data_IF_691991994459
#
_entry.id   IF_691991994459
#
_cell.length_a   1.000
_cell.length_b   1.000
_cell.length_c   1.000
_cell.angle_alpha   90.00
_cell.angle_beta   90.00
_cell.angle_gamma   90.00
#
_symmetry.space_group_name_H-M   'P 1'
#
loop_
_entity.id
_entity.type
_entity.pdbx_description
1 polymer ?
#
# COMPACT_ATOMS: atom_id res chain seq x y z
N UNK A 1 5.97 34.16 -34.82
CA UNK A 1 7.13 32.58 -35.20
C UNK A 1 8.92 33.56 -35.05
N UNK A 2 9.31 32.97 -33.97
CA UNK A 2 10.66 33.13 -34.17
C UNK A 2 11.47 32.94 -35.71
N UNK A 3 11.11 33.24 -36.57
CA UNK A 3 11.64 32.86 -37.97
C UNK A 3 13.42 34.04 -38.03
N UNK A 4 14.21 32.54 -37.80
CA UNK A 4 15.18 32.94 -37.90
C UNK A 4 16.09 33.47 -36.62
N UNK A 5 15.36 33.46 -35.42
CA UNK A 5 16.03 33.88 -33.98
C UNK A 5 15.86 32.71 -33.53
N UNK A 6 15.86 31.83 -33.45
CA UNK A 6 15.68 30.70 -32.89
C UNK A 6 17.05 30.35 -31.45
N UNK A 7 18.28 30.86 -32.05
CA UNK A 7 19.24 30.69 -31.08
C UNK A 7 19.00 31.64 -29.99
N UNK A 8 18.50 32.82 -30.39
CA UNK A 8 18.15 33.94 -29.18
C UNK A 8 17.21 33.45 -28.42
N UNK A 9 15.76 32.98 -29.19
CA UNK A 9 15.04 31.97 -28.44
C UNK A 9 15.13 30.76 -27.54
N UNK A 10 16.04 30.04 -27.62
CA UNK A 10 16.74 29.18 -27.07
C UNK A 10 17.71 29.75 -25.93
N UNK A 11 18.61 30.88 -25.71
CA UNK A 11 19.06 31.60 -24.98
C UNK A 11 17.65 31.93 -23.64
N UNK A 12 17.01 32.79 -24.05
CA UNK A 12 16.23 33.05 -23.63
C UNK A 12 15.18 32.40 -22.65
N UNK A 13 14.93 31.52 -23.56
CA UNK A 13 14.13 30.25 -22.53
C UNK A 13 14.79 29.14 -21.55
N UNK A 14 16.19 29.79 -21.52
CA UNK A 14 17.34 29.07 -20.18
C UNK A 14 17.21 30.07 -19.05
N UNK A 15 16.46 29.13 -18.04
CA UNK A 15 16.08 29.99 -16.84
C UNK A 15 17.31 30.52 -15.87
N UNK A 16 18.49 30.37 -16.27
CA UNK A 16 19.46 31.30 -16.16
C UNK A 16 19.56 31.92 -16.79
N UNK A 17 19.57 32.42 -17.95
CA UNK A 17 19.64 33.54 -19.46
C UNK A 17 19.08 34.51 -19.19
N UNK A 18 19.98 35.50 -20.21
CA UNK A 18 19.74 37.05 -20.17
C UNK A 18 18.43 36.91 -21.58
N UNK A 19 17.32 37.57 -21.27
CA UNK A 19 16.08 37.86 -22.60
C UNK A 19 17.23 38.52 -23.76
N UNK A 20 17.04 37.48 -24.74
CA UNK A 20 18.01 37.99 -25.82
C UNK A 20 17.25 38.56 -27.03
N UNK A 21 16.03 38.10 -26.76
CA UNK A 21 15.06 38.77 -27.79
C UNK A 21 14.67 40.31 -27.54
N UNK A 22 15.04 40.64 -26.39
CA UNK A 22 14.41 42.22 -25.89
C UNK A 22 13.29 42.74 -25.42
N UNK A 23 12.73 43.38 -25.26
CA UNK A 23 11.90 43.99 -24.06
C UNK A 23 10.66 43.65 -24.80
N UNK A 24 10.43 43.77 -26.44
CA UNK A 24 9.53 43.97 -26.91
C UNK A 24 8.41 42.08 -26.81
N UNK A 25 9.43 41.30 -26.19
CA UNK A 25 8.84 40.12 -26.49
C UNK A 25 8.59 39.86 -24.59
N UNK A 26 8.93 40.80 -23.98
CA UNK A 26 8.75 40.41 -22.19
C UNK A 26 7.64 40.77 -21.88
N UNK A 27 7.06 39.90 -21.10
CA UNK A 27 5.41 40.22 -20.24
C UNK A 27 5.67 40.28 -19.47
N UNK A 28 4.60 41.11 -18.39
CA UNK A 28 4.62 41.37 -17.01
C UNK A 28 3.85 40.51 -16.37
N UNK A 29 3.75 39.46 -15.61
CA UNK A 29 2.91 38.42 -15.21
C UNK A 29 3.02 38.67 -13.61
N UNK A 30 1.43 39.17 -13.12
CA UNK A 30 1.43 38.85 -11.76
C UNK A 30 2.00 38.09 -10.95
N UNK A 31 2.12 37.98 -9.83
CA UNK A 31 2.99 37.09 -9.14
C UNK A 31 2.27 35.72 -8.93
N UNK A 32 0.84 36.04 -8.47
CA UNK A 32 -0.23 34.96 -8.53
C UNK A 32 -0.57 34.40 -9.65
N UNK A 33 -0.27 35.30 -10.96
CA UNK A 33 -0.39 33.82 -12.33
C UNK A 33 1.13 33.14 -11.73
N UNK A 34 1.79 33.85 -11.78
CA UNK A 34 3.46 33.10 -11.90
C UNK A 34 3.69 31.81 -10.99
N UNK A 35 3.24 32.56 -9.92
CA UNK A 35 3.15 30.76 -8.86
C UNK A 35 2.04 29.93 -8.99
N UNK A 36 0.82 29.79 -9.93
CA UNK A 36 0.29 28.62 -10.49
C UNK A 36 0.90 28.30 -11.60
N UNK A 37 2.18 28.97 -12.52
CA UNK A 37 2.96 28.31 -13.99
C UNK A 37 4.02 27.49 -12.47
N UNK A 38 4.24 27.48 -11.59
CA UNK A 38 4.74 26.47 -10.68
C UNK A 38 4.53 24.82 -10.96
N UNK A 39 5.22 24.19 -11.47
CA UNK A 39 4.49 22.84 -11.74
C UNK A 39 4.95 21.76 -10.04
N UNK A 40 5.65 22.39 -9.50
CA UNK A 40 5.64 21.66 -7.97
C UNK A 40 4.35 21.62 -7.20
N UNK A 41 3.48 20.50 -7.59
CA UNK A 41 2.59 20.37 -6.38
C UNK A 41 2.67 19.06 -5.55
N UNK A 42 3.92 19.44 -4.67
CA UNK A 42 4.17 18.45 -3.54
C UNK A 42 3.35 18.81 -2.24
N UNK A 43 2.62 17.90 -1.78
CA UNK A 43 2.09 17.71 -0.80
C UNK A 43 2.57 17.03 0.34
N UNK A 44 3.95 16.49 0.12
CA UNK A 44 4.95 15.84 1.15
C UNK A 44 3.98 14.51 1.64
N UNK A 45 2.96 14.16 1.13
CA UNK A 45 2.66 13.21 1.90
C UNK A 45 2.97 11.68 1.10
N UNK A 46 3.83 11.54 -0.05
CA UNK A 46 4.33 10.82 -0.58
C UNK A 46 5.13 9.95 -0.69
N UNK A 47 5.42 8.71 -0.07
CA UNK A 47 7.05 7.63 0.10
C UNK A 47 7.66 7.65 -1.04
N UNK A 48 9.00 7.71 -0.46
CA UNK A 48 10.04 8.11 -2.13
C UNK A 48 10.01 7.02 -2.77
N UNK A 49 9.52 5.69 -2.78
CA UNK A 49 9.59 4.65 -2.88
C UNK A 49 8.12 3.64 -2.78
N UNK A 50 7.25 2.79 -3.39
CA UNK A 50 6.34 2.67 -3.16
C UNK A 50 4.83 2.06 -4.48
N UNK A 51 4.02 1.96 -4.01
CA UNK A 51 2.77 1.81 -4.91
C UNK A 51 2.27 3.04 -4.77
N UNK A 52 1.84 3.28 -6.13
CA UNK A 52 0.93 4.05 -6.71
C UNK A 52 -0.37 4.14 -6.32
N UNK A 53 -1.20 4.82 -5.38
CA UNK A 53 -2.42 4.64 -5.29
C UNK A 53 -3.60 5.64 -5.20
N UNK A 54 -2.43 7.17 -6.16
CA UNK A 54 -3.52 7.83 -6.70
C UNK A 54 -2.91 9.28 -6.80
N UNK A 55 -3.65 10.11 -6.59
CA UNK A 55 -3.41 11.83 -6.91
C UNK A 55 -3.65 12.06 -5.64
N UNK A 56 -3.33 13.30 -5.49
CA UNK A 56 -3.56 14.11 -3.93
C UNK A 56 -4.21 15.36 -4.95
N UNK A 57 -5.03 16.42 -3.68
CA UNK A 57 -5.85 17.78 -4.07
C UNK A 57 -4.97 17.91 -5.33
N UNK A 58 -3.76 18.15 -5.16
CA UNK A 58 -2.83 19.31 -5.96
C UNK A 58 -2.46 18.24 -7.86
N UNK A 59 -3.31 17.27 -7.70
CA UNK A 59 -2.55 16.44 -8.72
C UNK A 59 -1.15 15.75 -8.68
N UNK A 60 -0.32 15.64 -7.87
CA UNK A 60 0.51 15.04 -7.45
C UNK A 60 0.55 13.62 -6.75
N UNK A 61 1.17 13.09 -7.76
CA UNK A 61 1.74 10.86 -7.10
C UNK A 61 1.64 11.16 -5.96
N UNK A 62 0.72 9.77 -5.02
CA UNK A 62 1.00 9.24 -3.76
C UNK A 62 1.39 7.93 -4.05
N UNK A 63 2.61 8.00 -3.72
CA UNK A 63 3.22 6.46 -3.30
C UNK A 63 3.29 6.22 -2.04
N UNK A 64 3.12 4.53 -1.73
CA UNK A 64 2.83 4.07 -0.42
C UNK A 64 3.73 2.93 -0.39
N UNK A 65 4.51 2.94 0.48
CA UNK A 65 5.31 1.78 1.27
C UNK A 65 4.87 1.30 2.31
N UNK A 66 4.53 0.52 2.50
CA UNK A 66 3.50 -0.55 3.45
C UNK A 66 5.04 -0.87 4.45
N UNK A 67 5.88 -1.13 3.88
CA UNK A 67 7.14 -1.18 5.10
C UNK A 67 7.72 -0.17 5.55
N UNK A 68 8.34 0.74 5.11
CA UNK A 68 8.50 2.17 5.51
C UNK A 68 8.17 2.00 6.67
N UNK A 69 8.97 2.11 7.76
CA UNK A 69 8.48 2.69 9.06
C UNK A 69 9.49 3.97 9.39
N UNK A 70 8.52 5.33 9.94
CA UNK A 70 8.93 6.75 10.29
C UNK A 70 8.32 7.03 11.57
N UNK A 71 9.12 8.06 12.11
CA UNK A 71 7.86 8.43 13.12
C UNK A 71 6.53 8.66 13.04
N UNK A 72 5.84 8.98 12.22
CA UNK A 72 4.39 9.02 12.10
C UNK A 72 3.71 7.70 11.76
N UNK A 73 4.66 6.81 11.22
CA UNK A 73 4.07 5.23 10.42
C UNK A 73 4.47 4.43 11.21
N UNK A 74 4.38 3.84 12.53
CA UNK A 74 4.85 3.05 13.41
C UNK A 74 4.56 1.63 12.84
N UNK A 75 3.28 1.90 12.30
CA UNK A 75 2.69 0.20 11.76
C UNK A 75 2.78 0.02 10.39
N UNK A 76 2.11 -1.30 9.42
CA UNK A 76 1.47 -1.29 8.41
C UNK A 76 0.25 -1.40 8.39
N UNK A 77 -0.47 -1.51 9.43
CA UNK A 77 -1.94 -1.38 9.39
C UNK A 77 -2.81 -0.16 8.95
N UNK A 78 -3.31 -0.66 7.77
CA UNK A 78 -4.40 0.12 6.31
C UNK A 78 -5.60 0.22 6.75
N UNK A 79 -6.22 1.46 7.07
CA UNK A 79 -7.89 1.26 7.34
C UNK A 79 -8.53 2.12 6.32
N UNK A 80 -9.18 1.39 5.30
CA UNK A 80 -10.16 2.23 3.94
C UNK A 80 -11.38 2.22 4.71
N UNK A 81 -11.77 3.61 4.68
CA UNK A 81 -13.05 3.89 5.46
C UNK A 81 -13.81 5.20 4.02
N UNK A 82 -14.81 4.81 3.81
CA UNK A 82 -15.82 5.85 2.61
C UNK A 82 -16.79 5.49 2.52
N UNK A 83 -17.99 6.24 2.15
CA UNK A 83 -19.27 5.76 1.90
C UNK A 83 -19.37 4.51 0.64
N UNK A 84 -20.99 3.49 0.01
CA UNK A 84 -20.56 3.52 -0.66
C UNK A 84 -20.18 3.71 -1.79
N UNK A 85 -19.97 3.16 -3.08
CA UNK A 85 -20.02 3.89 -4.24
C UNK A 85 -18.38 4.46 -4.37
N UNK A 86 -17.43 4.58 -3.31
CA UNK A 86 -16.42 5.66 -3.23
C UNK A 86 -14.96 4.84 -3.31
N UNK A 87 -15.15 3.69 -4.16
CA UNK A 87 -13.97 3.11 -4.76
C UNK A 87 -12.76 2.25 -4.21
N UNK A 88 -13.87 2.06 -2.66
CA UNK A 88 -12.95 1.63 -0.98
C UNK A 88 -12.61 -0.40 -1.74
N UNK A 89 -13.27 -0.91 -2.36
CA UNK A 89 -13.47 -2.19 -3.35
C UNK A 89 -12.01 -2.45 -4.27
N UNK A 90 -12.31 -0.97 -5.22
CA UNK A 90 -10.79 -0.76 -5.89
C UNK A 90 -9.57 -0.56 -5.42
N UNK A 91 -9.38 0.09 -4.39
CA UNK A 91 -8.23 0.62 -3.70
C UNK A 91 -7.80 -0.64 -3.06
N UNK A 92 -8.86 -1.53 -2.68
CA UNK A 92 -8.40 -2.91 -2.12
C UNK A 92 -7.50 -3.79 -3.13
N UNK A 93 -8.27 -4.04 -3.97
CA UNK A 93 -8.15 -4.81 -5.49
C UNK A 93 -6.42 -4.26 -5.77
N UNK A 94 -6.63 -3.33 -6.06
CA UNK A 94 -5.03 -2.46 -5.99
C UNK A 94 -3.65 -2.71 -5.31
N UNK A 95 -4.09 -2.26 -3.90
CA UNK A 95 -3.02 -2.62 -2.73
C UNK A 95 -2.89 -4.38 -2.99
N UNK A 96 -4.28 -5.21 -2.95
CA UNK A 96 -3.79 -6.76 -3.64
C UNK A 96 -2.77 -7.03 -4.48
N UNK A 97 -3.22 -6.70 -6.15
CA UNK A 97 -2.37 -6.76 -6.76
C UNK A 97 -0.67 -6.08 -6.38
N UNK A 98 -0.72 -5.03 -6.32
CA UNK A 98 0.60 -4.76 -5.89
C UNK A 98 1.40 -5.33 -4.82
N UNK A 99 0.77 -5.72 -3.41
CA UNK A 99 2.01 -6.45 -2.91
C UNK A 99 2.22 -7.99 -3.60
N UNK A 100 1.38 -8.51 -4.39
CA UNK A 100 1.63 -9.47 -4.60
C UNK A 100 2.92 -9.29 -6.05
N UNK A 101 2.54 -8.72 -6.97
CA UNK A 101 4.22 -8.23 -7.60
C UNK A 101 5.28 -7.94 -6.87
N UNK A 102 4.80 -7.08 -5.84
CA UNK A 102 6.20 -7.26 -4.91
C UNK A 102 6.78 -8.74 -4.09
N UNK A 103 5.96 -9.65 -4.67
CA UNK A 103 6.79 -10.95 -4.23
C UNK A 103 5.91 -11.26 -2.77
N UNK A 104 4.84 -10.77 -2.37
CA UNK A 104 4.26 -11.00 -0.67
C UNK A 104 3.32 -11.72 -1.09
N UNK A 105 3.43 -12.69 -0.37
CA UNK A 105 1.75 -13.37 0.16
C UNK A 105 0.75 -12.73 0.75
N UNK A 106 -0.74 -12.60 0.03
CA UNK A 106 -1.62 -11.92 0.74
C UNK A 106 -3.04 -13.06 0.97
N UNK A 107 -3.13 -12.84 1.85
CA UNK A 107 -4.35 -13.60 2.74
C UNK A 107 -5.34 -12.79 2.85
N UNK A 108 -6.35 -13.20 2.03
CA UNK A 108 -7.92 -11.87 2.45
C UNK A 108 -8.81 -13.32 2.98
N UNK A 109 -10.06 -12.78 3.95
CA UNK A 109 -11.19 -13.13 4.17
C UNK A 109 -12.26 -12.02 3.48
N UNK A 110 -13.02 -12.70 2.80
CA UNK A 110 -13.92 -11.98 1.84
C UNK A 110 -15.36 -12.23 1.79
N UNK A 111 -16.14 -12.02 2.93
CA UNK A 111 -17.31 -11.82 3.13
C UNK A 111 -18.33 -12.00 2.27
N UNK A 112 -18.08 -11.12 1.57
CA UNK A 112 -19.04 -10.58 -0.13
C UNK A 112 -18.91 -10.93 -1.23
N UNK A 113 -18.02 -11.77 -1.01
CA UNK A 113 -17.45 -12.66 -2.71
C UNK A 113 -16.97 -11.45 -3.69
N UNK A 114 -16.15 -10.46 -3.45
CA UNK A 114 -16.12 -9.78 -4.28
C UNK A 114 -14.71 -9.74 -5.25
N UNK A 115 -13.47 -10.74 -4.40
CA UNK A 115 -12.58 -11.01 -4.52
C UNK A 115 -12.33 -12.33 -5.55
N UNK A 116 -13.50 -13.05 -5.76
CA UNK A 116 -13.39 -14.65 -6.18
C UNK A 116 -12.65 -14.55 -7.72
N UNK A 117 -13.49 -13.18 -8.70
CA UNK A 117 -12.89 -13.28 -9.83
C UNK A 117 -11.33 -13.06 -10.22
N UNK A 118 -10.96 -11.54 -8.93
CA UNK A 118 -9.50 -11.21 -8.83
C UNK A 118 -8.72 -13.06 -8.75
N UNK A 119 -8.99 -13.61 -7.73
CA UNK A 119 -8.45 -14.44 -7.07
C UNK A 119 -7.95 -15.41 -8.31
N UNK A 120 -8.84 -15.71 -9.15
CA UNK A 120 -8.97 -16.42 -10.30
C UNK A 120 -7.74 -16.65 -11.23
N UNK A 121 -7.97 -15.11 -11.53
CA UNK A 121 -7.17 -14.13 -12.91
C UNK A 121 -5.84 -14.38 -12.23
N UNK A 122 -5.18 -14.43 -10.60
CA UNK A 122 -4.11 -14.11 -10.19
C UNK A 122 -3.38 -15.21 -9.65
N UNK A 123 -4.29 -16.40 -10.27
CA UNK A 123 -3.42 -17.80 -10.27
C UNK A 123 -3.63 -18.22 -8.17
N UNK A 124 -4.63 -17.79 -7.82
CA UNK A 124 -5.15 -17.75 -6.30
C UNK A 124 -5.77 -18.81 -6.19
N UNK A 125 -5.63 -19.80 -4.67
CA UNK A 125 -6.58 -20.24 -4.44
C UNK A 125 -7.25 -19.52 -3.33
N UNK A 126 -9.16 -20.04 -4.28
CA UNK A 126 -10.10 -19.43 -3.00
C UNK A 126 -10.79 -20.70 -2.77
N UNK A 127 -11.10 -20.39 -1.16
CA UNK A 127 -11.38 -21.57 -0.66
C UNK A 127 -13.57 -20.75 0.45
N UNK A 128 -14.25 -21.30 -0.46
CA UNK A 128 -15.40 -21.49 -0.06
C UNK A 128 -15.91 -22.17 1.51
N UNK A 129 -16.01 -21.51 2.49
CA UNK A 129 -15.87 -21.92 4.02
C UNK A 129 -17.74 -22.03 3.64
N UNK A 130 -18.59 -21.18 3.54
CA UNK A 130 -19.91 -21.06 3.38
C UNK A 130 -20.59 -22.62 2.45
N UNK A 131 -20.08 -22.57 1.30
CA UNK A 131 -20.40 -23.70 0.21
C UNK A 131 -20.18 -25.19 0.55
N UNK A 132 -19.80 -25.38 2.30
CA UNK A 132 -19.56 -26.46 2.70
C UNK A 132 -17.94 -27.83 1.99
N UNK A 133 -17.80 -27.26 0.85
CA UNK A 133 -16.77 -28.15 0.02
C UNK A 133 -15.60 -28.13 0.72
N UNK A 134 -15.00 -26.69 1.73
CA UNK A 134 -14.04 -26.60 2.12
C UNK A 134 -14.70 -26.71 3.88
N UNK A 135 -13.60 -27.47 4.99
CA UNK A 135 -13.95 -27.67 6.16
C UNK A 135 -12.63 -27.21 6.82
N UNK A 136 -12.33 -26.29 7.86
CA UNK A 136 -11.24 -26.26 8.74
C UNK A 136 -11.20 -27.30 10.18
N UNK A 137 -10.46 -27.98 10.10
CA UNK A 137 -10.19 -28.85 11.27
C UNK A 137 -9.18 -28.53 12.47
N UNK A 138 -10.07 -27.31 13.06
CA UNK A 138 -9.38 -27.04 14.49
C UNK A 138 -8.84 -27.84 15.39
N UNK A 139 -8.96 -29.12 14.96
CA UNK A 139 -8.46 -30.14 16.35
C UNK A 139 -7.72 -30.86 15.81
N UNK A 140 -6.83 -30.69 14.22
CA UNK A 140 -5.66 -31.35 13.86
C UNK A 140 -4.70 -30.53 14.50
N UNK A 141 -3.85 -31.68 15.23
CA UNK A 141 -2.73 -30.68 15.45
C UNK A 141 -1.55 -30.36 14.65
N UNK A 142 -1.26 -29.17 13.73
CA UNK A 142 -0.32 -28.94 13.03
C UNK A 142 0.83 -28.89 13.71
N UNK A 143 1.73 -29.71 13.01
CA UNK A 143 3.29 -29.42 13.33
C UNK A 143 3.66 -28.37 12.50
N UNK A 144 3.93 -26.86 13.17
CA UNK A 144 4.47 -26.03 12.45
C UNK A 144 6.31 -26.72 12.48
N UNK A 145 6.48 -26.80 10.61
CA UNK A 145 7.77 -26.46 11.05
C UNK A 145 8.31 -25.52 11.45
N UNK A 146 9.16 -25.11 12.46
CA UNK A 146 9.85 -23.94 12.66
C UNK A 146 11.11 -24.30 11.94
N UNK A 147 10.95 -24.18 10.84
CA UNK A 147 12.25 -23.63 10.26
C UNK A 147 13.21 -23.06 11.19
N UNK A 148 14.29 -23.51 11.48
CA UNK A 148 15.64 -23.62 11.62
C UNK A 148 16.21 -22.40 12.08
N UNK A 149 16.64 -22.65 13.03
CA UNK A 149 17.98 -21.76 13.51
C UNK A 149 16.90 -20.98 14.86
N UNK A 150 17.13 -21.80 16.28
CA UNK A 150 17.38 -21.06 17.24
C UNK A 150 17.96 -19.88 17.02
N UNK A 151 17.20 -18.74 16.92
CA UNK A 151 17.64 -17.46 17.40
C UNK A 151 18.38 -17.33 18.90
N UNK A 152 19.66 -17.10 18.70
CA UNK A 152 19.99 -16.98 20.33
C UNK A 152 19.56 -16.02 20.81
N UNK A 153 19.62 -14.57 20.40
CA UNK A 153 18.66 -13.52 20.92
C UNK A 153 17.15 -14.04 21.47
N UNK A 154 16.63 -14.61 20.85
CA UNK A 154 15.19 -14.46 21.36
C UNK A 154 15.05 -15.08 22.87
N UNK A 155 14.06 -14.57 23.40
CA UNK A 155 14.03 -14.69 25.29
C UNK A 155 13.75 -15.84 25.30
N UNK A 156 14.18 -16.56 26.28
CA UNK A 156 14.40 -17.95 26.70
C UNK A 156 13.05 -18.41 26.90
N UNK A 157 11.82 -17.96 26.82
CA UNK A 157 10.01 -17.80 26.97
C UNK A 157 9.44 -18.39 25.69
N UNK A 158 10.38 -18.05 24.67
CA UNK A 158 9.98 -18.44 23.35
C UNK A 158 10.54 -19.65 22.76
N UNK A 159 11.74 -19.98 23.72
CA UNK A 159 12.84 -21.08 22.63
C UNK A 159 11.77 -22.44 23.00
N UNK A 160 10.76 -22.35 23.96
CA UNK A 160 10.39 -23.98 24.16
C UNK A 160 8.97 -24.24 23.88
N UNK A 161 8.66 -23.23 23.58
CA UNK A 161 6.98 -24.12 23.37
C UNK A 161 7.02 -24.89 22.06
N UNK A 162 6.55 -26.09 22.33
CA UNK A 162 6.44 -27.30 21.57
C UNK A 162 5.38 -26.87 20.80
N UNK A 163 5.21 -27.14 19.61
CA UNK A 163 4.26 -27.41 18.24
C UNK A 163 3.07 -27.62 19.06
N UNK A 164 2.60 -28.79 19.88
CA UNK A 164 1.82 -29.33 20.72
C UNK A 164 1.45 -28.14 21.50
N UNK A 165 1.84 -27.37 22.58
CA UNK A 165 1.85 -26.62 23.48
C UNK A 165 1.01 -25.37 22.66
N UNK A 166 1.77 -24.66 21.44
CA UNK A 166 1.14 -23.55 20.80
C UNK A 166 -0.29 -23.83 20.22
N UNK A 167 -0.46 -25.31 19.76
CA UNK A 167 -2.03 -25.89 19.49
C UNK A 167 -2.68 -25.78 20.64
N UNK A 168 -2.57 -26.51 21.67
CA UNK A 168 -3.25 -26.00 22.99
C UNK A 168 -3.33 -24.41 23.09
N UNK A 169 -2.16 -23.66 23.33
CA UNK A 169 -2.83 -22.43 23.48
C UNK A 169 -3.46 -21.89 22.67
N UNK A 170 -3.97 -22.28 21.22
CA UNK A 170 -4.21 -21.56 20.13
C UNK A 170 -5.99 -22.37 20.63
N UNK A 171 -6.09 -23.46 20.64
CA UNK A 171 -7.62 -24.20 20.87
C UNK A 171 -8.38 -23.48 22.50
N UNK A 172 -7.33 -23.04 23.60
CA UNK A 172 -7.89 -22.63 24.69
C UNK A 172 -8.44 -20.58 24.17
N UNK A 173 -7.83 -20.28 23.08
CA UNK A 173 -8.01 -18.82 22.99
C UNK A 173 -9.54 -19.07 21.49
N UNK A 174 -9.30 -20.29 20.95
CA UNK A 174 -10.56 -19.99 20.33
C UNK A 174 -12.05 -20.85 20.91
N UNK A 175 -11.84 -21.88 21.47
CA UNK A 175 -13.15 -22.08 22.79
C UNK A 175 -13.24 -20.61 23.59
N UNK A 176 -12.65 -19.98 23.91
CA UNK A 176 -13.05 -18.66 24.78
C UNK A 176 -13.70 -17.59 23.56
N UNK A 177 -13.21 -17.50 22.73
CA UNK A 177 -13.89 -16.59 22.14
C UNK A 177 -15.20 -17.47 21.21
N UNK A 178 -15.24 -18.20 20.90
CA UNK A 178 -16.51 -19.10 20.71
C UNK A 178 -17.65 -19.49 21.80
N UNK A 179 -17.36 -19.52 22.75
CA UNK A 179 -18.38 -19.54 23.97
C UNK A 179 -17.43 -18.60 25.45
N UNK A 180 -17.65 -17.85 25.54
CA UNK A 180 -17.76 -16.63 26.45
C UNK A 180 -18.40 -17.31 27.32
N UNK A 181 -17.56 -17.49 28.98
CA UNK A 181 -18.23 -18.07 29.98
C UNK A 181 -18.86 -17.05 30.40
N UNK A 182 -20.30 -17.30 30.46
CA UNK A 182 -20.94 -16.27 31.59
C UNK A 182 -20.94 -17.39 32.83
N UNK A 183 -20.16 -16.13 33.72
CA UNK A 183 -19.91 -16.49 34.89
C UNK A 183 -21.13 -15.85 35.40
#
# INVERSE_FOLDING_TARGET
PLLLRQREGFLSANPAGRNALGAQFERVLPASSTANLYPINYSGRSDPHGFYIGNDHYGADILLDLDRRTPDKTNSSVLILGNSGEGKSYLLKLLICNLLESGKTVICLDPEQELTWLCGKLGGCYADLMGGQFRINFLEAKRWDVDGEDNPDAPEAFRQKSPLSQHISFLKDFFRAYKPFTH
#
